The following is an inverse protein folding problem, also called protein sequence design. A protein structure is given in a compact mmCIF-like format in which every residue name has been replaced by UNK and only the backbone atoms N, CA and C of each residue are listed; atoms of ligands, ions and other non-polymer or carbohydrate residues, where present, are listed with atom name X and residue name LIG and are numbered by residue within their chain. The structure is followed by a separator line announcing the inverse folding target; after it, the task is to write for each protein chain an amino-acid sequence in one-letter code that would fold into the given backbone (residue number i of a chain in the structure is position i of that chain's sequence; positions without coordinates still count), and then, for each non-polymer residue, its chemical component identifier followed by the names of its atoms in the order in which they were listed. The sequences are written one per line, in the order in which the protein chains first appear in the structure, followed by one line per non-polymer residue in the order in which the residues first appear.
data_IF_310485314591
#
_entry.id   IF_310485314591
#
_cell.length_a   1.000
_cell.length_b   1.000
_cell.length_c   1.000
_cell.angle_alpha   90.00
_cell.angle_beta   90.00
_cell.angle_gamma   90.00
#
_symmetry.space_group_name_H-M   'P 1'
#
loop_
_entity.id
_entity.type
_entity.pdbx_description
1 polymer ?
#
# COMPACT_ATOMS: atom_id res chain seq x y z
N UNK A 1 -7.50 8.07 -3.09
CA UNK A 1 -7.94 7.15 -1.80
C UNK A 1 -9.02 5.97 -2.71
N UNK A 2 -9.56 6.35 -3.86
CA UNK A 2 -10.50 5.15 -4.76
C UNK A 2 -9.65 4.59 -5.66
N UNK A 3 -8.23 4.66 -5.88
CA UNK A 3 -7.02 3.97 -6.78
C UNK A 3 -7.38 2.81 -7.05
N UNK A 4 -7.54 2.50 -5.40
CA UNK A 4 -7.26 0.34 -5.73
C UNK A 4 -8.47 -0.07 -5.77
N UNK A 5 -9.84 0.59 -5.76
CA UNK A 5 -11.22 0.19 -5.44
C UNK A 5 -11.51 0.34 -7.02
N UNK A 6 -10.83 1.21 -7.89
CA UNK A 6 -11.48 1.01 -9.58
C UNK A 6 -11.44 -0.70 -10.12
N UNK A 7 -9.88 -1.75 -9.85
CA UNK A 7 -10.03 -2.80 -10.51
C UNK A 7 -10.82 -3.98 -10.03
N UNK A 8 -11.56 -3.38 -8.66
CA UNK A 8 -12.74 -4.25 -8.00
C UNK A 8 -13.75 -4.29 -8.26
N UNK A 9 -14.46 -2.97 -8.86
CA UNK A 9 -15.14 -2.25 -9.53
C UNK A 9 -15.61 -2.93 -10.71
N UNK A 10 -14.23 -3.12 -11.49
CA UNK A 10 -13.95 -3.43 -12.94
C UNK A 10 -14.65 -5.14 -13.15
N UNK A 11 -13.47 -5.50 -12.16
CA UNK A 11 -14.27 -7.17 -11.52
C UNK A 11 -15.28 -7.70 -11.21
N UNK A 12 -15.60 -7.05 -10.83
CA UNK A 12 -17.56 -7.25 -9.82
C UNK A 12 -18.15 -6.71 -11.37
N UNK A 13 -17.96 -5.90 -12.08
CA UNK A 13 -19.05 -5.61 -13.71
C UNK A 13 -18.59 -6.76 -14.62
N UNK A 14 -16.93 -7.08 -14.52
CA UNK A 14 -17.61 -8.43 -15.32
C UNK A 14 -17.98 -9.79 -14.90
N UNK A 15 -18.03 -9.72 -13.64
CA UNK A 15 -18.41 -11.01 -12.95
C UNK A 15 -20.01 -11.14 -13.10
N UNK A 16 -20.42 -9.87 -13.15
CA UNK A 16 -22.18 -9.76 -13.34
C UNK A 16 -22.41 -10.31 -14.73
N UNK A 17 -21.79 -10.28 -15.74
CA UNK A 17 -22.44 -10.54 -17.35
C UNK A 17 -22.08 -12.25 -17.70
N UNK A 18 -23.07 -12.34 -18.23
CA UNK A 18 -23.05 -14.34 -18.76
C UNK A 18 -21.32 -14.35 -19.28
N UNK A 19 -20.89 -15.25 -18.99
CA UNK A 19 -19.58 -15.78 -19.04
C UNK A 19 -18.42 -14.76 -18.87
N UNK A 20 -18.59 -13.96 -17.62
CA UNK A 20 -17.75 -12.50 -17.36
C UNK A 20 -16.51 -13.32 -16.30
N UNK A 21 -17.22 -14.94 -15.58
CA UNK A 21 -15.93 -15.84 -14.99
C UNK A 21 -14.87 -16.02 -15.69
N UNK A 22 -14.74 -16.71 -17.12
CA UNK A 22 -14.66 -16.66 -17.96
C UNK A 22 -13.71 -15.59 -18.83
N UNK A 23 -14.36 -14.54 -19.05
CA UNK A 23 -13.46 -13.36 -19.41
C UNK A 23 -12.37 -12.82 -18.71
N UNK A 24 -12.70 -12.79 -17.27
CA UNK A 24 -11.97 -12.26 -16.26
C UNK A 24 -10.64 -13.40 -16.03
N UNK A 25 -11.09 -14.49 -15.96
CA UNK A 25 -9.69 -15.51 -16.32
C UNK A 25 -8.97 -15.66 -17.29
N UNK A 26 -9.75 -15.12 -18.32
CA UNK A 26 -8.56 -14.74 -19.62
C UNK A 26 -7.78 -13.39 -19.32
N UNK A 27 -8.11 -12.25 -18.94
CA UNK A 27 -7.52 -10.90 -18.65
C UNK A 27 -6.28 -11.15 -17.51
N UNK A 28 -7.05 -11.74 -16.66
CA UNK A 28 -6.33 -11.93 -15.24
C UNK A 28 -5.48 -13.29 -14.75
N UNK A 29 -4.21 -13.38 -15.38
CA UNK A 29 -3.33 -14.46 -15.70
C UNK A 29 -2.83 -14.94 -14.65
N UNK A 30 -2.71 -14.28 -13.26
CA UNK A 30 -1.72 -13.96 -12.37
C UNK A 30 -0.26 -14.27 -12.67
N UNK A 31 0.64 -14.05 -11.68
CA UNK A 31 2.30 -13.97 -12.09
C UNK A 31 2.87 -15.28 -12.55
N UNK A 32 2.96 -15.68 -13.96
CA UNK A 32 4.21 -16.58 -14.09
C UNK A 32 4.64 -17.51 -13.17
N UNK A 33 5.35 -18.51 -13.08
CA UNK A 33 5.49 -19.28 -11.98
C UNK A 33 7.25 -18.90 -12.77
N UNK A 34 7.97 -18.63 -11.73
CA UNK A 34 9.64 -17.97 -11.78
C UNK A 34 9.72 -16.31 -11.88
N UNK A 35 8.12 -15.89 -11.34
CA UNK A 35 8.35 -14.50 -11.46
C UNK A 35 9.38 -14.25 -10.48
N UNK A 36 10.33 -12.91 -10.63
CA UNK A 36 10.93 -12.12 -9.13
C UNK A 36 9.88 -11.95 -8.30
N UNK A 37 10.01 -12.16 -7.31
CA UNK A 37 9.70 -11.68 -6.10
C UNK A 37 10.34 -10.96 -4.88
N UNK A 38 9.94 -10.45 -3.66
CA UNK A 38 10.55 -9.28 -3.05
C UNK A 38 11.24 -10.40 -1.81
N UNK A 39 10.36 -11.62 -1.18
CA UNK A 39 10.60 -12.47 -0.16
C UNK A 39 10.13 -13.60 -0.63
N UNK A 40 10.94 -14.78 -0.40
CA UNK A 40 10.62 -16.34 -0.75
C UNK A 40 9.29 -17.06 -0.07
N UNK A 41 8.92 -18.45 -0.80
CA UNK A 41 7.59 -19.17 -0.99
C UNK A 41 6.95 -19.97 0.51
N UNK A 42 5.23 -19.90 0.84
CA UNK A 42 4.95 -20.55 1.52
C UNK A 42 3.16 -20.66 1.37
N UNK A 43 2.45 -20.44 0.75
CA UNK A 43 0.86 -20.94 1.35
C UNK A 43 -0.40 -20.68 0.19
N UNK A 44 -1.51 -21.38 0.52
CA UNK A 44 -2.85 -21.56 -0.81
C UNK A 44 -4.12 -20.65 -0.27
N UNK A 45 -5.01 -20.51 -1.47
CA UNK A 45 -6.19 -19.20 -1.14
C UNK A 45 -7.27 -20.25 -1.79
N UNK A 46 -8.59 -19.55 -1.35
CA UNK A 46 -9.81 -20.26 -1.84
C UNK A 46 -10.86 -19.12 -1.46
N UNK A 47 -11.82 -18.84 -2.79
CA UNK A 47 -12.46 -18.44 -2.89
C UNK A 47 -14.35 -18.02 -3.82
N UNK A 48 -15.41 -17.13 -3.19
CA UNK A 48 -16.84 -17.67 -4.09
C UNK A 48 -17.27 -16.46 -4.56
N UNK A 49 -18.29 -16.48 -5.44
CA UNK A 49 -18.70 -15.46 -6.24
C UNK A 49 -20.31 -14.85 -5.87
N UNK A 50 -20.86 -13.49 -6.68
CA UNK A 50 -21.63 -12.86 -6.61
C UNK A 50 -22.18 -12.03 -7.87
N UNK A 51 -23.56 -11.34 -7.21
CA UNK A 51 -24.17 -10.70 -8.27
C UNK A 51 -24.70 -8.96 -7.97
N UNK A 52 -24.44 -8.54 -8.84
CA UNK A 52 -25.56 -7.09 -8.70
C UNK A 52 -24.67 -5.58 -8.22
N UNK A 53 -24.41 -4.92 -8.94
CA UNK A 53 -22.80 -3.55 -8.66
C UNK A 53 -22.93 -2.89 -10.06
N UNK A 54 -23.91 -2.64 -10.23
CA UNK A 54 -23.92 -1.42 -12.54
C UNK A 54 -23.53 -0.01 -11.69
N UNK A 55 -24.08 0.34 -11.04
CA UNK A 55 -23.80 1.81 -10.71
C UNK A 55 -22.65 2.32 -9.93
N UNK A 56 -21.59 1.76 -9.36
CA UNK A 56 -20.78 2.18 -8.70
C UNK A 56 -19.52 2.38 -10.35
N UNK A 57 -19.50 2.74 -11.11
CA UNK A 57 -18.44 2.75 -12.41
C UNK A 57 -18.32 4.16 -12.45
N UNK A 58 -19.96 5.08 -12.25
CA UNK A 58 -19.72 6.71 -12.83
C UNK A 58 -19.20 7.41 -11.74
N UNK A 59 -19.25 7.07 -10.51
CA UNK A 59 -18.81 7.27 -9.07
C UNK A 59 -16.92 7.38 -9.19
N UNK A 60 -16.29 6.32 -9.43
CA UNK A 60 -14.83 5.71 -10.03
C UNK A 60 -14.41 6.56 -10.82
N UNK A 61 -15.10 6.61 -12.06
CA UNK A 61 -14.76 7.54 -13.39
C UNK A 61 -14.53 9.21 -12.98
N UNK A 62 -15.54 9.71 -11.77
CA UNK A 62 -15.25 11.11 -11.64
C UNK A 62 -13.82 11.34 -10.28
N UNK A 63 -13.28 10.36 -9.83
CA UNK A 63 -12.61 10.47 -9.35
C UNK A 63 -11.15 10.29 -9.65
N UNK A 64 -11.13 9.70 -10.91
CA UNK A 64 -10.06 9.80 -11.82
C UNK A 64 -9.04 10.72 -11.83
N UNK A 65 -9.39 11.73 -11.82
CA UNK A 65 -8.51 13.45 -11.89
C UNK A 65 -7.32 13.38 -10.82
N UNK A 66 -7.70 12.61 -10.07
CA UNK A 66 -6.46 12.56 -8.87
C UNK A 66 -5.45 11.59 -9.06
N UNK A 67 -5.33 10.69 -9.82
CA UNK A 67 -4.64 9.35 -10.21
C UNK A 67 -3.49 9.70 -11.47
N UNK A 68 -2.17 9.96 -10.53
CA UNK A 68 -0.82 9.60 -11.57
C UNK A 68 -1.14 7.85 -12.37
N UNK A 69 -0.90 8.02 -13.69
CA UNK A 69 -1.34 6.46 -14.58
C UNK A 69 0.00 5.99 -14.79
N UNK A 70 0.73 6.67 -14.43
CA UNK A 70 2.45 6.15 -14.67
C UNK A 70 3.54 6.66 -13.95
N UNK A 71 3.17 5.99 -12.01
CA UNK A 71 4.17 6.13 -11.23
C UNK A 71 4.36 4.52 -11.20
N UNK A 72 6.01 4.98 -10.30
CA UNK A 72 6.74 3.08 -9.78
C UNK A 72 7.30 4.41 -9.10
N UNK A 73 8.30 3.22 -8.49
CA UNK A 73 9.61 3.26 -7.69
C UNK A 73 10.42 2.29 -7.75
N UNK A 74 12.03 2.60 -7.92
CA UNK A 74 13.07 1.47 -7.37
C UNK A 74 13.47 1.93 -6.40
N UNK A 75 14.07 0.75 -5.57
CA UNK A 75 14.88 0.80 -3.93
C UNK A 75 15.73 -0.55 -3.85
N UNK A 76 16.91 -0.72 -3.94
CA UNK A 76 17.78 -1.55 -3.45
C UNK A 76 18.72 -1.48 -2.48
N UNK A 77 18.72 -2.55 -1.95
CA UNK A 77 20.68 -2.61 -0.83
C UNK A 77 21.54 -3.78 -1.47
N UNK A 78 22.73 -3.94 -0.83
CA UNK A 78 22.98 -4.68 -1.19
C UNK A 78 24.74 -4.81 -0.22
N UNK A 79 24.82 -5.79 0.07
CA UNK A 79 25.71 -6.46 0.96
C UNK A 79 27.10 -5.65 1.14
N UNK A 80 27.31 -5.27 2.39
CA UNK A 80 29.15 -4.79 2.51
C UNK A 80 29.67 -5.36 1.67
N UNK A 81 30.06 -7.01 1.55
CA UNK A 81 30.78 -8.24 0.86
C UNK A 81 30.75 -7.97 -0.79
N UNK A 82 29.71 -7.06 -1.24
CA UNK A 82 29.51 -6.47 -2.41
C UNK A 82 30.23 -5.15 -2.77
N UNK A 83 30.86 -4.24 -1.75
CA UNK A 83 30.66 -3.33 -1.96
C UNK A 83 32.38 -2.67 -2.01
N UNK A 84 32.88 -1.76 -2.52
CA UNK A 84 34.50 -1.37 -2.27
C UNK A 84 35.11 -1.02 -0.59
N UNK A 85 33.44 -0.63 -0.42
CA UNK A 85 34.24 0.30 1.22
C UNK A 85 34.16 -1.27 2.37
N UNK A 86 33.42 -2.14 2.25
CA UNK A 86 32.91 -3.02 3.42
C UNK A 86 31.67 -3.15 3.66
N UNK A 87 31.31 -1.68 3.75
CA UNK A 87 29.55 -1.14 4.05
C UNK A 87 28.23 -1.34 3.01
N UNK A 88 27.42 -2.05 3.86
CA UNK A 88 26.60 -2.24 2.66
C UNK A 88 26.05 -0.85 2.25
N UNK A 89 25.05 -0.63 0.89
CA UNK A 89 24.68 0.11 -0.02
C UNK A 89 23.21 0.25 -0.11
N UNK A 90 22.79 1.53 0.08
CA UNK A 90 21.13 1.59 -0.23
C UNK A 90 20.87 2.65 -1.32
N UNK A 91 19.84 2.35 -1.98
CA UNK A 91 19.33 3.48 -3.12
C UNK A 91 18.22 3.65 -3.25
N UNK A 92 17.29 4.48 -3.68
CA UNK A 92 16.03 4.83 -4.05
C UNK A 92 15.99 5.45 -5.16
N UNK A 93 14.40 5.52 -5.86
CA UNK A 93 14.46 5.92 -6.77
C UNK A 93 12.93 6.15 -7.03
N UNK A 94 12.05 7.39 -6.96
CA UNK A 94 10.74 7.62 -7.00
C UNK A 94 10.32 7.29 -8.68
N UNK A 95 9.24 7.47 -9.65
CA UNK A 95 8.87 7.79 -10.39
C UNK A 95 7.58 8.49 -10.26
N UNK A 96 7.44 10.05 -10.24
CA UNK A 96 6.45 10.99 -10.23
C UNK A 96 6.17 11.55 -11.55
N UNK A 97 5.38 12.22 -11.77
CA UNK A 97 5.41 13.28 -12.72
C UNK A 97 6.34 14.28 -12.43
N UNK A 98 6.94 15.48 -13.41
CA UNK A 98 8.08 16.21 -13.16
C UNK A 98 7.00 17.77 -13.44
N UNK A 99 6.04 17.55 -12.73
CA UNK A 99 5.31 19.06 -12.21
C UNK A 99 6.42 20.00 -10.80
N UNK A 100 6.17 21.33 -11.20
CA UNK A 100 6.71 22.29 -10.94
C UNK A 100 5.76 23.15 -9.84
N UNK A 101 5.62 23.07 -8.30
CA UNK A 101 6.68 22.59 -7.65
C UNK A 101 6.94 21.00 -7.61
N UNK A 102 7.68 20.25 -7.61
CA UNK A 102 7.83 19.10 -7.55
C UNK A 102 6.97 18.28 -6.79
N UNK A 103 6.45 17.23 -6.31
CA UNK A 103 5.81 16.33 -4.97
C UNK A 103 6.51 16.42 -3.92
N UNK A 104 7.91 16.45 -4.16
CA UNK A 104 8.61 16.01 -2.75
C UNK A 104 9.80 17.60 -2.87
N UNK A 105 10.20 17.46 -1.36
CA UNK A 105 11.24 18.78 -1.10
C UNK A 105 11.71 17.58 -0.06
N UNK A 106 13.53 18.55 -0.49
CA UNK A 106 14.61 18.26 0.51
C UNK A 106 14.11 18.72 1.91
N UNK A 107 14.23 18.22 2.94
CA UNK A 107 14.68 18.55 4.31
C UNK A 107 16.06 17.96 5.05
N UNK A 108 16.52 18.55 5.97
CA UNK A 108 17.22 18.34 6.67
C UNK A 108 17.23 18.61 8.21
N UNK A 109 16.94 17.80 9.11
CA UNK A 109 16.52 18.23 10.20
C UNK A 109 17.71 17.63 11.11
N UNK A 110 18.16 18.88 12.01
CA UNK A 110 19.39 18.84 12.87
C UNK A 110 19.51 19.60 14.30
N UNK A 111 19.31 18.74 15.24
CA UNK A 111 19.15 18.95 16.44
C UNK A 111 19.71 17.70 17.63
N UNK A 112 20.20 18.64 18.75
CA UNK A 112 20.42 17.51 19.88
C UNK A 112 19.25 16.16 19.69
N UNK A 113 19.92 15.36 19.11
CA UNK A 113 19.36 13.75 19.43
C UNK A 113 18.58 13.66 18.30
N UNK A 114 19.01 14.18 17.39
CA UNK A 114 18.54 14.49 15.68
C UNK A 114 18.95 14.64 14.64
N UNK A 115 19.31 14.02 13.42
CA UNK A 115 20.19 14.18 12.55
C UNK A 115 19.63 13.57 11.39
N UNK A 116 19.01 13.82 10.74
CA UNK A 116 17.92 13.45 9.21
C UNK A 116 18.27 14.28 8.76
N UNK A 117 18.66 13.64 6.88
CA UNK A 117 17.86 14.23 5.68
C UNK A 117 17.20 13.58 4.89
N UNK A 118 16.94 13.91 4.24
CA UNK A 118 15.68 13.05 3.14
C UNK A 118 15.14 13.89 2.33
N UNK A 119 14.06 13.17 1.67
CA UNK A 119 12.86 13.82 0.84
C UNK A 119 11.26 13.58 2.02
N UNK A 120 10.53 14.39 1.41
CA UNK A 120 9.31 14.71 1.99
C UNK A 120 8.04 15.50 1.48
N UNK A 121 7.19 14.85 1.47
CA UNK A 121 5.69 15.63 0.77
C UNK A 121 5.47 17.27 1.61
N UNK A 122 5.30 18.14 0.69
CA UNK A 122 4.71 19.45 1.51
C UNK A 122 3.54 19.00 2.43
N UNK A 123 3.42 19.74 3.89
CA UNK A 123 3.01 19.07 4.78
C UNK A 123 3.01 18.39 5.75
N UNK A 124 3.81 17.31 5.35
CA UNK A 124 4.06 15.77 6.32
C UNK A 124 5.75 16.27 6.42
N UNK A 125 5.43 16.29 7.93
CA UNK A 125 6.99 16.33 9.11
C UNK A 125 7.59 15.03 8.75
N UNK A 126 8.96 15.50 8.67
CA UNK A 126 10.43 14.55 9.12
C UNK A 126 10.78 14.73 7.29
N UNK A 127 11.49 13.57 7.43
CA UNK A 127 12.62 13.11 6.32
C UNK A 127 12.04 11.62 6.10
N UNK A 128 11.32 11.41 5.17
CA UNK A 128 10.44 9.86 5.24
C UNK A 128 10.59 8.83 3.89
N UNK A 129 10.82 9.38 2.90
CA UNK A 129 10.19 8.96 1.54
C UNK A 129 11.89 8.48 1.15
N UNK A 130 13.43 9.17 0.68
CA UNK A 130 14.49 8.65 0.82
C UNK A 130 15.59 9.44 1.99
N UNK A 131 15.69 8.85 2.70
CA UNK A 131 16.21 9.51 3.76
C UNK A 131 17.58 8.61 4.93
N UNK A 132 18.56 9.51 4.85
CA UNK A 132 18.79 8.72 6.01
C UNK A 132 19.32 9.61 7.35
N UNK A 133 19.76 9.27 8.23
CA UNK A 133 20.56 9.55 9.84
C UNK A 133 21.95 9.46 9.72
N UNK A 134 22.41 9.71 10.70
CA UNK A 134 24.23 9.23 11.07
C UNK A 134 24.07 7.51 11.23
N UNK A 135 23.36 6.53 11.03
CA UNK A 135 23.31 5.67 11.21
C UNK A 135 22.90 4.52 10.15
N UNK A 136 22.14 4.85 9.65
CA UNK A 136 20.66 4.08 8.68
C UNK A 136 20.36 4.90 7.97
N UNK A 137 20.59 4.32 6.50
CA UNK A 137 19.59 5.16 5.50
C UNK A 137 18.43 3.48 4.94
N UNK A 138 17.39 4.42 4.16
CA UNK A 138 16.23 3.80 3.55
C UNK A 138 15.75 4.53 2.24
N UNK A 139 15.25 3.83 1.31
CA UNK A 139 14.92 3.58 0.22
C UNK A 139 13.65 3.37 0.35
N UNK A 140 12.69 4.00 0.05
CA UNK A 140 11.19 3.29 0.10
C UNK A 140 10.61 3.00 -1.53
N UNK A 141 10.12 2.14 -1.66
CA UNK A 141 8.90 2.06 -2.94
C UNK A 141 7.34 1.52 -2.42
N UNK A 142 6.50 1.99 -2.90
CA UNK A 142 4.77 1.61 -3.02
C UNK A 142 4.64 0.52 -2.53
N UNK A 143 4.46 -0.46 -1.15
CA UNK A 143 3.60 -1.61 -1.23
C UNK A 143 2.71 -2.52 -1.53
N UNK A 144 1.99 -1.72 -2.61
CA UNK A 144 1.23 -2.04 -3.96
C UNK A 144 0.19 -3.28 -2.98
N UNK A 145 0.58 -3.34 -1.98
CA UNK A 145 -1.33 -4.30 -0.96
C UNK A 145 -2.23 -3.78 -1.23
N UNK A 146 -3.22 -4.47 -1.21
CA UNK A 146 -4.73 -4.23 -1.11
C UNK A 146 -5.13 -3.71 0.25
N UNK A 147 -5.44 -2.75 0.97
CA UNK A 147 -6.01 -2.55 2.14
C UNK A 147 -7.34 -1.73 1.96
N UNK A 148 -7.72 -1.75 1.04
CA UNK A 148 -8.98 -0.95 1.04
C UNK A 148 -10.18 -2.21 0.30
N UNK A 149 -11.15 -2.26 0.97
CA UNK A 149 -12.28 -2.87 0.59
C UNK A 149 -13.58 -2.38 0.64
N UNK A 150 -14.41 -2.67 -0.38
CA UNK A 150 -15.88 -2.07 -0.60
C UNK A 150 -16.84 -2.96 -0.02
N UNK A 151 -17.79 -2.52 0.63
CA UNK A 151 -18.69 -3.72 1.37
C UNK A 151 -20.56 -2.82 0.74
N UNK A 152 -20.65 -3.87 -0.11
CA UNK A 152 -22.23 -3.38 -0.02
C UNK A 152 -22.82 -3.31 0.80
N UNK A 153 -23.90 -2.86 1.39
CA UNK A 153 -24.79 -2.41 2.54
C UNK A 153 -25.99 -2.92 1.98
N UNK A 154 -27.03 -2.80 3.46
CA UNK A 154 -28.20 -2.62 3.14
C UNK A 154 -28.71 -1.97 4.26
N UNK A 155 -29.66 -0.84 3.93
CA UNK A 155 -30.07 0.02 4.75
C UNK A 155 -31.79 -0.01 4.82
N UNK A 156 -32.41 0.84 6.00
CA UNK A 156 -33.70 0.62 6.17
C UNK A 156 -33.69 2.64 6.88
N UNK A 157 -34.83 3.00 6.85
CA UNK A 157 -35.05 3.74 7.97
C UNK A 157 -36.06 3.18 9.00
N UNK A 158 -35.40 3.23 10.39
CA UNK A 158 -35.86 2.32 11.34
C UNK A 158 -36.56 3.27 12.20
N UNK A 159 -36.61 3.40 13.17
CA UNK A 159 -37.62 4.34 14.64
C UNK A 159 -36.80 5.41 14.84
N UNK A 160 -36.99 6.79 13.73
CA UNK A 160 -36.08 7.75 13.24
C UNK A 160 -35.01 7.65 13.61
N UNK A 161 -34.18 6.89 12.87
CA UNK A 161 -32.98 6.82 12.83
C UNK A 161 -32.18 5.93 11.57
N UNK A 162 -31.45 6.18 10.59
CA UNK A 162 -30.84 5.08 9.68
C UNK A 162 -30.31 3.86 10.02
N UNK A 163 -30.78 3.04 9.87
CA UNK A 163 -30.13 1.40 10.20
C UNK A 163 -29.73 0.62 8.68
N UNK A 164 -28.79 -0.17 9.26
CA UNK A 164 -27.96 -1.04 8.15
C UNK A 164 -27.82 -2.77 8.35
N UNK A 165 -28.26 -3.76 7.52
CA UNK A 165 -28.10 -4.87 8.08
C UNK A 165 -27.02 -5.14 7.91
N UNK A 166 -26.71 -6.27 9.40
CA UNK A 166 -25.47 -7.01 9.50
C UNK A 166 -26.10 -8.49 10.12
N UNK A 167 -25.88 -9.78 9.64
CA UNK A 167 -26.07 -10.87 9.27
C UNK A 167 -27.65 -11.21 10.39
N UNK A 168 -28.29 -10.43 9.87
CA UNK A 168 -29.87 -10.64 9.75
C UNK A 168 -30.43 -9.79 10.33
N UNK A 169 -29.41 -8.70 11.70
CA UNK A 169 -30.07 -7.88 12.47
C UNK A 169 -29.77 -6.45 12.22
N UNK A 170 -30.66 -5.42 12.53
CA UNK A 170 -30.71 -4.21 11.67
C UNK A 170 -29.45 -3.39 13.05
N UNK A 171 -28.87 -2.72 12.66
CA UNK A 171 -28.02 -1.75 13.74
C UNK A 171 -28.08 -0.27 13.11
N UNK A 172 -27.81 0.22 14.07
CA UNK A 172 -27.79 1.75 13.87
C UNK A 172 -26.65 2.65 12.99
N UNK A 173 -26.47 3.12 11.95
CA UNK A 173 -25.88 3.90 11.12
C UNK A 173 -25.25 5.01 11.80
N UNK A 174 -24.25 5.40 11.72
CA UNK A 174 -23.90 6.64 12.10
C UNK A 174 -23.92 8.00 11.32
N UNK A 175 -24.85 8.60 11.34
CA UNK A 175 -24.78 9.82 10.32
C UNK A 175 -24.57 10.70 10.90
N UNK A 176 -23.72 11.74 10.00
CA UNK A 176 -22.76 13.05 10.15
C UNK A 176 -23.26 13.79 9.12
N UNK A 177 -23.97 14.94 9.44
CA UNK A 177 -24.23 16.34 8.65
C UNK A 177 -22.86 16.78 8.55
N UNK A 178 -22.42 17.38 7.44
CA UNK A 178 -20.92 18.22 6.56
C UNK A 178 -21.23 19.27 6.28
N UNK A 179 -20.82 20.32 6.47
CA UNK A 179 -20.90 21.29 5.25
C UNK A 179 -19.17 21.70 4.44
N UNK A 180 -19.44 21.69 3.11
CA UNK A 180 -18.59 21.87 2.21
C UNK A 180 -18.36 23.77 2.04
N UNK A 181 -17.34 24.32 2.80
CA UNK A 181 -17.41 25.91 2.30
C UNK A 181 -16.66 25.97 0.40
N UNK A 182 -17.57 26.18 -0.11
CA UNK A 182 -17.16 26.44 -1.46
C UNK A 182 -16.50 28.26 -1.95
N UNK A 183 -15.39 28.08 -2.22
CA UNK A 183 -14.82 29.46 -2.30
C UNK A 183 -15.49 30.41 -3.03
N UNK A 184 -16.08 31.54 -3.36
CA UNK A 184 -16.68 32.44 -4.04
C UNK A 184 -17.98 31.39 -4.75
N UNK A 185 -18.60 30.30 -3.58
CA UNK A 185 -19.57 29.70 -4.18
C UNK A 185 -20.88 29.21 -3.22
N UNK A 186 -22.05 28.91 -3.06
CA UNK A 186 -22.40 28.21 -2.02
C UNK A 186 -22.16 27.16 -1.16
N UNK A 187 -22.93 26.86 -0.13
CA UNK A 187 -22.20 25.86 0.83
C UNK A 187 -22.64 24.72 0.61
N UNK A 188 -22.17 23.51 0.45
CA UNK A 188 -22.96 22.49 0.20
C UNK A 188 -22.75 21.90 1.25
N UNK A 189 -24.10 21.39 1.76
CA UNK A 189 -24.81 20.35 2.69
C UNK A 189 -24.62 19.03 1.93
N UNK A 190 -23.89 18.14 2.96
CA UNK A 190 -23.42 16.28 2.61
C UNK A 190 -23.74 16.01 4.15
N UNK A 191 -24.53 14.86 4.04
CA UNK A 191 -24.76 13.77 5.04
C UNK A 191 -23.81 12.48 4.46
N UNK A 192 -23.12 12.30 5.72
CA UNK A 192 -22.31 10.97 5.41
C UNK A 192 -22.60 9.72 6.63
N UNK A 193 -23.37 9.20 6.03
CA UNK A 193 -23.81 7.63 6.39
C UNK A 193 -22.39 6.48 6.55
N UNK A 194 -22.29 6.22 8.00
CA UNK A 194 -20.72 5.34 8.48
C UNK A 194 -21.49 4.30 9.56
N UNK A 195 -21.21 2.98 8.66
CA UNK A 195 -21.33 1.74 8.84
C UNK A 195 -20.43 1.22 9.82
N UNK A 196 -20.23 -0.09 10.43
CA UNK A 196 -19.02 -0.43 10.56
C UNK A 196 -18.15 -1.01 9.78
N UNK A 197 -18.12 -1.24 8.52
CA UNK A 197 -17.17 -1.19 7.68
C UNK A 197 -16.58 0.21 7.31
N UNK A 198 -17.35 0.98 7.43
CA UNK A 198 -16.58 2.17 7.04
C UNK A 198 -17.74 3.53 6.20
N UNK A 199 -17.38 4.91 6.31
CA UNK A 199 -17.93 5.74 5.16
C UNK A 199 -18.81 5.27 4.42
N UNK A 200 -19.73 5.31 3.47
CA UNK A 200 -20.70 5.01 2.67
C UNK A 200 -19.94 6.02 1.67
N UNK A 201 -19.42 5.64 0.30
CA UNK A 201 -18.95 6.40 -0.65
C UNK A 201 -19.71 6.25 -1.98
N UNK A 202 -20.45 5.60 -1.90
CA UNK A 202 -21.63 5.02 -3.47
C UNK A 202 -22.40 4.79 -2.83
N UNK A 203 -23.95 5.15 -4.00
CA UNK A 203 -25.63 4.54 -3.84
C UNK A 203 -25.86 5.54 -2.79
N UNK A 204 -27.29 5.09 -2.70
CA UNK A 204 -28.18 6.24 -1.68
C UNK A 204 -28.63 5.27 -0.21
N UNK A 205 -28.02 5.14 0.82
CA UNK A 205 -28.59 5.11 1.93
C UNK A 205 -30.05 5.15 2.44
N UNK A 206 -30.51 6.31 1.82
CA UNK A 206 -32.32 6.32 1.78
C UNK A 206 -33.15 5.59 0.97
N UNK A 207 -32.47 5.22 -0.06
CA UNK A 207 -32.94 4.30 -1.14
C UNK A 207 -33.17 2.76 -0.77
N UNK A 208 -32.06 2.29 0.19
CA UNK A 208 -32.17 0.89 0.66
C UNK A 208 -30.81 0.47 0.76
N UNK A 209 -29.66 1.01 0.12
CA UNK A 209 -28.13 0.43 -0.24
C UNK A 209 -27.42 1.15 0.21
N UNK A 210 -26.11 1.23 0.03
CA UNK A 210 -24.85 1.77 -0.23
C UNK A 210 -23.40 0.94 -0.39
N UNK A 211 -22.27 1.53 -0.48
CA UNK A 211 -21.13 0.83 -0.23
C UNK A 211 -20.40 1.92 0.34
N UNK A 212 -19.94 1.17 1.17
CA UNK A 212 -18.93 1.43 2.12
C UNK A 212 -17.63 0.87 2.16
N UNK A 213 -16.72 2.05 2.70
CA UNK A 213 -15.15 1.37 2.28
C UNK A 213 -14.49 1.02 3.52
N UNK A 214 -13.82 0.33 3.81
CA UNK A 214 -13.43 -0.28 4.32
C UNK A 214 -11.71 -0.03 4.08
N UNK A 215 -11.27 1.06 5.11
CA UNK A 215 -9.39 1.45 4.47
C UNK A 215 -9.16 1.59 6.22
N UNK A 216 -7.46 0.92 6.28
CA UNK A 216 -7.02 0.80 8.12
C UNK A 216 -6.50 2.30 8.37
N UNK A 217 -6.67 3.23 7.20
CA UNK A 217 -6.13 4.72 7.41
C UNK A 217 -7.31 5.35 7.87
N UNK A 218 -8.90 4.82 7.72
CA UNK A 218 -10.19 5.82 8.02
C UNK A 218 -10.45 5.65 9.89
N UNK A 219 -9.48 4.46 10.41
CA UNK A 219 -9.94 4.04 11.66
C UNK A 219 -9.38 5.77 12.81
N UNK A 220 -9.83 5.66 13.83
CA UNK A 220 -9.73 6.49 14.81
C UNK A 220 -8.10 6.72 15.10
N UNK A 221 -7.82 7.81 14.98
CA UNK A 221 -6.51 8.23 15.20
C UNK A 221 -4.97 7.12 14.12
N UNK A 222 -4.44 7.41 13.63
CA UNK A 222 -3.56 7.03 12.92
C UNK A 222 -1.72 7.58 13.30
N UNK A 223 -1.19 6.47 14.68
CA UNK A 223 0.28 6.93 15.14
C UNK A 223 1.31 7.03 14.10
N UNK A 224 0.90 7.25 12.88
CA UNK A 224 2.31 6.80 11.95
C UNK A 224 3.24 8.44 12.18
N UNK A 225 2.80 9.59 12.60
CA UNK A 225 3.59 10.56 12.76
C UNK A 225 4.58 10.09 14.11
N UNK A 226 4.42 9.25 14.73
CA UNK A 226 5.02 8.52 15.61
C UNK A 226 6.56 7.71 15.36
N UNK A 227 6.09 6.94 14.68
CA UNK A 227 6.75 6.20 13.58
C UNK A 227 7.41 6.67 13.07
N UNK A 228 6.93 8.26 12.04
CA UNK A 228 8.04 8.71 11.38
C UNK A 228 9.09 9.36 11.91
N UNK A 229 8.90 9.65 13.52
CA UNK A 229 10.12 10.28 14.27
C UNK A 229 10.93 9.47 14.79
N UNK A 230 10.20 7.99 15.04
CA UNK A 230 11.04 6.83 15.59
C UNK A 230 12.28 6.56 14.73
N UNK A 231 11.29 6.58 13.22
CA UNK A 231 12.38 5.73 12.49
C UNK A 231 13.66 7.15 12.13
N UNK A 232 13.03 8.25 11.91
CA UNK A 232 14.61 9.11 11.77
C UNK A 232 15.83 8.94 13.39
N UNK A 233 15.11 8.60 14.30
CA UNK A 233 16.08 8.22 15.14
C UNK A 233 16.46 7.13 15.46
N UNK A 234 16.32 5.96 14.56
CA UNK A 234 16.60 4.37 14.46
C UNK A 234 18.34 4.23 14.33
N UNK A 235 18.70 3.53 14.82
CA UNK A 235 20.17 3.76 14.68
C UNK A 235 20.55 2.46 14.24
N UNK A 236 20.15 1.07 13.79
CA UNK A 236 19.84 0.42 12.96
C UNK A 236 18.89 0.26 12.02
N UNK A 237 19.14 -1.53 10.98
CA UNK A 237 17.38 -1.62 10.35
C UNK A 237 16.43 -1.84 11.58
N UNK A 238 16.99 -3.21 12.73
CA UNK A 238 16.06 -3.75 13.28
C UNK A 238 15.44 -2.58 14.05
N UNK A 239 15.83 -1.36 14.68
CA UNK A 239 14.54 -0.54 14.87
C UNK A 239 14.21 0.44 13.94
N UNK A 240 14.68 0.69 13.29
CA UNK A 240 13.91 1.31 12.30
C UNK A 240 12.47 0.75 12.05
N UNK A 241 12.97 -0.76 11.53
CA UNK A 241 11.76 -1.75 11.97
C UNK A 241 10.77 -1.79 12.64
N UNK A 242 11.24 -1.69 13.76
CA UNK A 242 10.05 -1.62 14.73
C UNK A 242 9.52 -0.35 15.06
N UNK A 243 10.24 0.75 14.91
CA UNK A 243 9.81 2.35 14.11
C UNK A 243 8.80 2.17 13.47
N UNK A 244 8.05 1.07 12.52
CA UNK A 244 7.88 1.45 11.95
C UNK A 244 6.38 0.37 11.98
N UNK A 245 6.64 -0.43 13.35
CA UNK A 245 5.21 -0.93 14.05
C UNK A 245 3.65 -0.22 14.23
N UNK A 246 3.68 1.05 14.42
CA UNK A 246 2.72 1.90 14.31
C UNK A 246 2.25 2.27 13.13
N UNK A 247 3.13 2.36 12.04
CA UNK A 247 3.12 2.78 10.69
C UNK A 247 1.68 2.30 10.21
N UNK A 248 0.79 3.22 9.94
CA UNK A 248 -0.63 3.04 9.52
C UNK A 248 -1.15 3.65 8.28
N UNK A 249 -0.18 4.57 7.63
CA UNK A 249 -0.46 5.02 6.20
C UNK A 249 -0.14 4.10 5.81
N UNK A 250 -0.28 4.37 4.36
CA UNK A 250 0.06 3.25 2.71
C UNK A 250 1.38 2.56 3.06
N UNK A 251 1.01 1.34 2.83
CA UNK A 251 1.49 0.32 3.05
C UNK A 251 2.96 0.51 2.25
N UNK A 252 4.30 0.45 2.34
CA UNK A 252 5.13 0.90 1.79
C UNK A 252 6.52 -0.24 1.79
N UNK A 253 7.20 -0.27 1.17
CA UNK A 253 8.42 -1.46 0.74
C UNK A 253 9.90 -0.28 1.26
N UNK A 254 10.37 -0.99 2.00
CA UNK A 254 12.21 -0.32 2.19
C UNK A 254 12.88 -1.06 1.77
N UNK A 255 14.00 -0.70 1.18
CA UNK A 255 15.61 -1.26 1.20
C UNK A 255 16.53 -0.52 2.16
N UNK A 256 16.98 -0.86 2.67
CA UNK A 256 17.72 -0.38 4.51
C UNK A 256 19.19 -1.18 4.00
N UNK A 257 19.98 -0.14 4.83
CA UNK A 257 21.22 -0.13 5.50
C UNK A 257 21.54 0.56 6.22
N UNK A 258 22.24 -0.21 6.98
CA UNK A 258 22.72 0.33 8.43
C UNK A 258 24.64 0.69 8.56
N UNK A 259 24.65 1.08 9.67
CA UNK A 259 26.36 1.29 10.21
C UNK A 259 27.10 -0.17 10.61
N UNK A 260 26.18 -0.96 10.78
CA UNK A 260 26.07 -2.45 11.26
C UNK A 260 26.53 -3.33 10.61
N UNK A 261 26.06 -2.88 9.52
CA UNK A 261 26.72 -3.74 8.26
C UNK A 261 25.49 -4.57 7.87
N UNK A 262 24.09 -4.36 8.31
CA UNK A 262 22.57 -4.68 8.31
C UNK A 262 22.99 -4.24 6.81
N UNK A 263 21.66 -5.41 5.96
CA UNK A 263 21.03 -4.50 4.72
C UNK A 263 19.74 -5.67 4.42
N UNK A 264 18.49 -4.79 3.87
CA UNK A 264 17.88 -5.86 3.54
C UNK A 264 16.41 -5.25 3.01
N UNK A 265 15.22 -5.68 3.19
CA UNK A 265 14.22 -5.27 2.91
C UNK A 265 12.82 -5.25 3.95
N UNK A 266 11.99 -4.18 4.22
CA UNK A 266 11.14 -4.72 5.17
C UNK A 266 9.58 -3.82 4.82
N UNK A 267 8.77 -4.50 5.07
CA UNK A 267 7.42 -4.15 4.71
C UNK A 267 6.58 -3.08 5.70
N UNK A 268 6.36 -2.16 5.72
CA UNK A 268 5.72 -1.84 6.81
C UNK A 268 4.55 -1.12 6.07
N UNK A 269 3.00 -1.53 7.34
CA UNK A 269 1.95 -0.88 7.09
C UNK A 269 0.90 -1.49 7.72
N UNK A 270 -0.23 -1.45 7.89
CA UNK A 270 -1.58 -2.07 8.21
C UNK A 270 -2.06 -2.98 6.60
N UNK A 271 -2.21 -4.22 7.18
CA UNK A 271 -2.83 -4.83 5.78
C UNK A 271 -3.95 -5.82 6.69
N UNK A 272 -5.27 -5.71 6.32
CA UNK A 272 -6.81 -6.63 7.04
C UNK A 272 -6.12 -7.96 6.48
N UNK A 273 -6.26 -9.00 7.61
CA UNK A 273 -6.45 -10.05 7.43
C UNK A 273 -7.75 -10.57 6.70
N UNK A 274 -8.09 -10.90 6.14
CA UNK A 274 -9.23 -11.04 5.46
C UNK A 274 -9.29 -11.79 4.50
N UNK A 275 -10.31 -13.21 3.59
CA UNK A 275 -10.36 -13.46 2.23
C UNK A 275 -10.66 -13.16 1.19
N UNK A 276 -9.62 -13.68 -0.11
CA UNK A 276 -9.24 -13.13 -1.16
C UNK A 276 -10.45 -12.78 -2.01
N UNK A 277 -11.45 -12.90 -1.61
CA UNK A 277 -12.93 -12.35 -2.03
C UNK A 277 -12.83 -10.80 -1.97
N UNK A 278 -12.63 -10.10 -0.88
CA UNK A 278 -12.57 -8.85 -0.60
C UNK A 278 -11.79 -8.08 -1.57
N UNK A 279 -10.21 -9.00 -1.78
CA UNK A 279 -9.42 -8.49 -2.91
C UNK A 279 -10.03 -8.23 -4.36
N UNK A 280 -11.09 -9.08 -4.19
CA UNK A 280 -11.42 -9.23 -6.24
C UNK A 280 -12.28 -8.40 -6.81
N UNK A 281 -13.43 -8.21 -5.52
CA UNK A 281 -14.23 -7.32 -5.58
C UNK A 281 -15.23 -6.58 -4.59
N UNK A 282 -16.34 -6.13 -4.84
CA UNK A 282 -17.34 -5.63 -3.80
C UNK A 282 -17.68 -6.93 -3.15
N UNK A 283 -18.27 -6.72 -1.97
CA UNK A 283 -18.89 -8.39 -1.02
C UNK A 283 -19.81 -7.78 -0.13
N UNK A 284 -20.37 -8.33 -0.42
CA UNK A 284 -22.03 -8.54 0.75
C UNK A 284 -21.70 -7.89 2.42
N UNK A 285 -21.50 -6.98 3.06
CA UNK A 285 -21.23 -6.62 4.08
C UNK A 285 -22.43 -6.85 4.78
N UNK A 286 -23.43 -7.18 4.53
CA UNK A 286 -24.82 -7.49 5.59
C UNK A 286 -24.78 -8.95 5.98
N UNK A 287 -23.88 -10.18 5.17
CA UNK A 287 -23.51 -11.73 5.87
C UNK A 287 -22.67 -11.35 6.60
N UNK A 288 -21.66 -10.72 7.34
CA UNK A 288 -20.40 -10.96 8.09
C UNK A 288 -19.45 -12.25 7.66
N UNK A 289 -19.34 -12.57 6.57
CA UNK A 289 -18.75 -13.41 6.03
C UNK A 289 -17.40 -13.15 5.22
N UNK A 290 -17.20 -11.66 5.39
CA UNK A 290 -15.94 -11.00 4.50
C UNK A 290 -15.76 -9.90 5.36
N UNK A 291 -16.04 -10.31 7.07
CA UNK A 291 -15.53 -9.26 8.06
C UNK A 291 -13.47 -9.42 7.55
N UNK A 292 -12.93 -8.78 8.29
CA UNK A 292 -11.57 -8.42 8.64
C UNK A 292 -11.44 -8.55 9.95
N UNK A 293 -10.46 -9.60 9.78
CA UNK A 293 -10.04 -10.70 11.22
C UNK A 293 -8.61 -10.09 11.72
N UNK A 294 -8.58 -8.89 11.46
CA UNK A 294 -7.78 -7.75 12.23
C UNK A 294 -6.29 -7.20 10.98
N UNK A 295 -5.25 -7.11 11.78
CA UNK A 295 -3.89 -7.12 10.26
C UNK A 295 -3.02 -8.18 10.57
N UNK A 296 -2.18 -8.03 9.71
CA UNK A 296 -1.15 -9.37 9.57
C UNK A 296 0.10 -8.28 10.79
N UNK A 297 0.46 -9.17 11.92
CA UNK A 297 0.56 -8.84 12.60
C UNK A 297 2.45 -8.27 12.32
N UNK A 298 2.88 -7.59 12.86
CA UNK A 298 4.02 -6.91 12.43
C UNK A 298 5.19 -7.62 12.02
N UNK A 299 5.59 -8.68 13.24
CA UNK A 299 6.77 -9.68 13.08
C UNK A 299 6.70 -10.24 11.72
N UNK A 300 4.90 -10.52 11.23
CA UNK A 300 4.98 -11.16 9.95
C UNK A 300 5.10 -10.85 8.87
N UNK A 301 5.28 -9.69 8.67
CA UNK A 301 5.13 -8.86 7.34
C UNK A 301 6.50 -9.33 6.49
N UNK A 302 5.83 -9.20 5.45
CA UNK A 302 7.12 -9.16 4.03
C UNK A 302 8.78 -9.11 4.72
N UNK A 303 9.61 -9.36 4.98
CA UNK A 303 11.14 -8.80 5.50
C UNK A 303 12.14 -9.60 5.03
N UNK A 304 13.36 -9.34 4.44
CA UNK A 304 14.69 -9.86 4.88
C UNK A 304 15.26 -9.21 5.05
N UNK A 305 16.38 -9.66 6.28
CA UNK A 305 17.05 -9.05 6.84
C UNK A 305 18.35 -10.31 6.83
N UNK A 306 19.36 -9.36 6.09
CA UNK A 306 20.80 -10.18 5.69
C UNK A 306 20.76 -11.20 4.81
N UNK A 307 19.81 -11.17 3.80
CA UNK A 307 19.61 -12.51 3.15
C UNK A 307 20.90 -12.47 2.31
N UNK A 308 21.10 -14.11 2.28
CA UNK A 308 22.60 -14.76 1.55
C UNK A 308 22.38 -14.34 0.10
N UNK A 309 21.95 -13.99 -0.59
CA UNK A 309 21.99 -13.54 -2.11
C UNK A 309 23.02 -12.18 -2.52
N UNK A 310 23.13 -11.65 -1.18
CA UNK A 310 23.96 -10.34 -1.41
C UNK A 310 22.84 -9.18 -1.60
N UNK A 311 21.72 -9.06 -1.70
CA UNK A 311 21.19 -7.92 -2.11
C UNK A 311 19.46 -8.07 -2.01
N UNK A 312 18.74 -7.12 -1.75
CA UNK A 312 17.82 -6.59 -1.58
C UNK A 312 16.85 -5.76 -2.83
N UNK A 313 15.69 -6.35 -3.18
CA UNK A 313 15.56 -5.32 -4.82
C UNK A 313 13.81 -4.56 -4.78
N UNK A 314 13.53 -4.31 -4.56
CA UNK A 314 12.01 -3.78 -4.44
C UNK A 314 11.83 -2.54 -5.89
N UNK A 315 11.08 -2.78 -6.99
CA UNK A 315 10.99 -2.24 -7.68
C UNK A 315 8.68 -2.15 -8.02
N UNK A 316 8.45 -2.16 -6.84
CA UNK A 316 6.89 -2.63 -6.85
C UNK A 316 6.51 -3.57 -7.15
N UNK A 317 7.07 -5.04 -7.75
CA UNK A 317 6.93 -6.16 -7.67
C UNK A 317 6.08 -6.94 -6.66
N UNK A 318 5.98 -8.21 -6.64
CA UNK A 318 5.40 -8.71 -5.98
C UNK A 318 5.93 -9.74 -4.67
N UNK A 319 5.68 -8.68 -3.98
CA UNK A 319 6.25 -8.84 -2.06
C UNK A 319 6.83 -10.31 -1.53
N UNK A 320 5.72 -10.99 -1.97
CA UNK A 320 5.92 -12.48 -1.18
C UNK A 320 5.38 -13.37 -2.44
N UNK A 321 6.09 -15.04 -1.96
CA UNK A 321 5.34 -16.00 -2.59
C UNK A 321 4.32 -16.43 -2.83
N UNK A 322 4.07 -17.52 -3.06
CA UNK A 322 2.47 -18.37 -3.14
C UNK A 322 2.26 -18.24 -1.63
N UNK A 323 3.21 -18.99 -1.38
CA UNK A 323 3.17 -20.08 0.35
C UNK A 323 3.19 -18.72 1.62
N UNK A 324 3.32 -17.82 1.16
CA UNK A 324 2.83 -16.55 2.14
C UNK A 324 1.68 -16.66 2.70
N UNK A 325 1.12 -17.47 3.91
CA UNK A 325 -0.06 -16.86 4.89
C UNK A 325 -1.18 -16.38 4.78
N UNK A 326 -0.53 -15.01 4.14
CA UNK A 326 -1.82 -13.84 3.97
C UNK A 326 -1.88 -13.83 2.94
N UNK A 327 -3.08 -12.96 2.58
CA UNK A 327 -3.17 -12.15 1.35
C UNK A 327 -2.56 -10.72 1.43
N UNK A 328 -1.70 -10.35 0.43
CA UNK A 328 -1.38 -9.05 0.62
C UNK A 328 -2.03 -8.31 -0.71
N UNK A 329 -2.18 -8.67 -1.90
CA UNK A 329 -2.25 -8.28 -2.74
C UNK A 329 -2.51 -8.70 -4.84
N UNK A 330 -3.34 -8.68 -5.45
CA UNK A 330 -3.27 -8.85 -6.51
C UNK A 330 -2.33 -7.91 -7.85
N UNK A 331 -2.34 -6.42 -7.30
CA UNK A 331 -1.85 -5.43 -8.36
C UNK A 331 -0.53 -5.04 -8.32
N UNK A 332 0.51 -5.79 -8.42
CA UNK A 332 1.85 -5.78 -8.20
C UNK A 332 2.48 -5.06 -9.95
N UNK A 333 3.08 -4.85 -9.85
CA UNK A 333 3.59 -3.98 -11.82
C UNK A 333 4.87 -5.23 -11.69
N UNK A 334 4.79 -5.48 -13.24
CA UNK A 334 5.48 -6.40 -13.46
C UNK A 334 6.55 -6.53 -13.19
N UNK A 335 7.74 -8.03 -13.04
CA UNK A 335 9.03 -7.45 -12.44
C UNK A 335 10.20 -6.87 -13.51
N UNK A 336 10.26 -6.37 -14.42
CA UNK A 336 11.14 -6.17 -15.46
C UNK A 336 12.06 -4.74 -15.16
N UNK A 337 11.58 -4.10 -14.18
CA UNK A 337 12.97 -3.36 -13.65
C UNK A 337 13.28 -3.85 -12.25
N UNK A 338 12.60 -4.87 -11.44
CA UNK A 338 13.32 -5.07 -10.87
C UNK A 338 14.64 -6.43 -11.15
N UNK A 339 14.13 -7.02 -12.55
CA UNK A 339 15.47 -7.91 -13.02
C UNK A 339 16.01 -6.96 -14.17
N UNK A 340 15.90 -5.76 -14.26
CA UNK A 340 16.93 -4.81 -14.68
C UNK A 340 18.20 -5.03 -13.58
N UNK A 341 17.47 -3.94 -12.13
CA UNK A 341 18.16 -3.65 -11.45
C UNK A 341 19.36 -5.03 -10.92
N UNK A 342 18.58 -6.14 -10.80
CA UNK A 342 19.42 -7.33 -10.44
C UNK A 342 20.38 -7.81 -11.16
N UNK A 343 20.30 -7.90 -12.37
CA UNK A 343 21.29 -7.78 -13.96
C UNK A 343 22.14 -6.77 -13.59
N UNK A 344 22.19 -5.67 -13.60
CA UNK A 344 22.79 -4.82 -13.16
C UNK A 344 23.82 -4.76 -11.81
N UNK A 345 23.26 -5.46 -11.07
CA UNK A 345 24.25 -5.46 -9.85
C UNK A 345 24.80 -6.71 -9.76
N UNK A 346 24.33 -7.60 -10.21
CA UNK A 346 25.48 -8.69 -11.07
C UNK A 346 26.34 -8.74 -11.62
N UNK A 347 26.30 -7.92 -12.59
CA UNK A 347 27.33 -7.43 -13.50
C UNK A 347 28.63 -7.11 -12.53
N UNK A 348 28.08 -6.56 -11.58
CA UNK A 348 29.29 -5.34 -10.78
C UNK A 348 30.20 -6.63 -10.53
N UNK A 349 31.62 -6.39 -10.11
CA UNK A 349 32.38 -7.33 -9.39
C UNK A 349 32.49 -7.22 -8.20
N UNK A 350 32.52 -8.31 -7.53
CA UNK A 350 32.08 -8.43 -6.76
C UNK A 350 33.21 -7.79 -5.40
N UNK A 351 32.95 -7.46 -4.42
CA UNK A 351 33.66 -6.46 -3.39
C UNK A 351 34.00 -5.15 -3.94
N UNK A 352 33.46 -4.76 -5.24
CA UNK A 352 34.03 -3.19 -6.01
C UNK A 352 32.83 -2.62 -6.16
N UNK A 353 31.39 -2.51 -6.06
CA UNK A 353 30.19 -1.66 -6.35
C UNK A 353 31.11 -0.11 -4.93
N UNK A 354 30.34 0.61 -5.61
CA UNK A 354 30.47 2.04 -5.00
C UNK A 354 28.95 2.48 -5.46
N UNK A 355 29.12 4.07 -5.12
CA UNK A 355 27.69 4.83 -4.79
C UNK A 355 27.81 5.19 -5.88
N UNK A 356 28.80 5.09 -7.11
CA UNK A 356 28.98 6.10 -8.65
C UNK A 356 28.06 4.67 -9.26
N UNK A 357 28.34 3.57 -9.07
CA UNK A 357 28.01 2.21 -10.11
C UNK A 357 26.22 2.36 -9.16
N UNK A 358 25.60 2.91 -8.32
CA UNK A 358 24.26 2.73 -7.77
C UNK A 358 23.44 3.77 -8.64
N UNK A 359 24.23 4.85 -8.83
CA UNK A 359 23.94 6.40 -9.55
C UNK A 359 23.70 5.66 -10.70
N UNK A 360 24.50 5.33 -11.61
CA UNK A 360 24.88 4.53 -12.81
C UNK A 360 23.82 3.64 -12.85
N UNK A 361 23.47 2.87 -12.13
CA UNK A 361 21.80 1.80 -12.27
C UNK A 361 20.49 2.50 -12.01
N UNK A 362 20.60 3.37 -11.69
CA UNK A 362 19.55 4.38 -11.70
C UNK A 362 19.01 5.25 -13.15
N UNK A 363 20.36 5.58 -13.83
CA UNK A 363 19.96 6.29 -15.29
C UNK A 363 20.07 5.48 -16.50
N UNK A 364 19.95 3.72 -15.67
CA UNK A 364 20.12 2.68 -16.63
C UNK A 364 19.05 1.70 -17.13
N UNK A 365 17.53 2.68 -17.54
CA UNK A 365 16.40 2.63 -17.86
C UNK A 365 15.80 2.86 -19.21
#
# INVERSE_FOLDING_TARGET
MLFRSEPKLLRTRLLQKEGGAEALARIVKGYPAGHLITVPPGAEYKGAPLDGLSELQEAAGEANWLGETDVGSNAWSIAGSRTASGLPLVAGDSHRGLDAPSVYYQVHLSCPGLNAIGSSVPGVPGALHFAHNDRVGWGMTYGSADTQDLFVERFREGSGRREYEFEGAWRPAEVLDETIRVRDGAEVAMEVTITHHGPVIAGDPRSGWGVAIGDPGLGKGTPWPDAALAAMKASNMLELREAFRTWTDRVNNYAVADCEGNFGYLHAGKIPVRGQANGWRAVEGWTGRFEWEGYIPHDELPTAINPEVGYAITCNQRVAAHDYPYYVGLNFTPEFRARRVQRRLLDLESGAATVADMARIHGDM
#
